data_IF_263354334034
#
_entry.id   IF_263354334034
#
_cell.length_a   1.000
_cell.length_b   1.000
_cell.length_c   1.000
_cell.angle_alpha   90.00
_cell.angle_beta   90.00
_cell.angle_gamma   90.00
#
_symmetry.space_group_name_H-M   'P 1'
#
loop_
_entity.id
_entity.type
_entity.pdbx_description
1 polymer ?
#
# COMPACT_ATOMS: atom_id res chain seq x y z
N UNK A 1 -7.54 23.87 -1.17
CA UNK A 1 -7.69 23.39 0.07
C UNK A 1 -9.22 21.99 -0.27
N UNK A 2 -8.32 21.09 -0.62
CA UNK A 2 -8.73 19.51 -0.67
C UNK A 2 -9.15 18.92 0.57
N UNK A 3 -10.95 18.85 0.56
CA UNK A 3 -11.18 18.24 2.20
C UNK A 3 -10.77 16.52 2.15
N UNK A 4 -9.73 16.40 2.89
CA UNK A 4 -9.35 15.11 3.50
C UNK A 4 -10.66 13.62 3.60
N UNK A 5 -11.31 14.43 3.65
CA UNK A 5 -13.35 13.96 4.13
C UNK A 5 -13.24 12.83 2.51
N UNK A 6 -12.79 13.10 1.91
CA UNK A 6 -13.59 12.79 -0.12
C UNK A 6 -12.62 11.12 -0.25
N UNK A 7 -11.25 11.12 0.96
CA UNK A 7 -10.60 10.18 0.36
C UNK A 7 -10.69 8.68 1.28
N UNK A 8 -11.89 7.89 1.19
CA UNK A 8 -12.15 6.56 1.49
C UNK A 8 -13.99 6.51 2.01
N UNK A 9 -14.40 7.36 1.12
CA UNK A 9 -16.36 6.90 1.36
C UNK A 9 -16.15 5.74 0.81
N UNK A 10 -15.51 5.24 -0.35
CA UNK A 10 -15.72 3.86 -0.70
C UNK A 10 -14.38 2.88 -1.10
N UNK A 11 -13.60 3.37 0.13
CA UNK A 11 -12.69 2.29 0.41
C UNK A 11 -12.78 0.81 0.50
N UNK A 12 -12.36 0.35 -0.10
CA UNK A 12 -12.69 -1.26 0.04
C UNK A 12 -11.30 -2.24 0.20
N UNK A 13 -11.76 -2.92 1.24
CA UNK A 13 -10.48 -3.87 2.15
C UNK A 13 -9.77 -4.21 1.00
N UNK A 14 -8.51 -4.76 0.95
CA UNK A 14 -7.44 -5.04 0.17
C UNK A 14 -7.90 -6.42 0.39
N UNK A 15 -7.58 -7.04 -1.11
CA UNK A 15 -7.55 -8.81 -1.49
C UNK A 15 -6.54 -9.17 -0.38
N UNK A 16 -7.04 -10.77 0.14
CA UNK A 16 -6.14 -11.36 1.04
C UNK A 16 -5.11 -11.52 0.09
N UNK A 17 -3.99 -11.55 0.04
CA UNK A 17 -2.54 -11.88 -0.52
C UNK A 17 -1.39 -11.98 0.69
N UNK A 18 -0.61 -12.92 0.44
CA UNK A 18 0.87 -13.06 0.74
C UNK A 18 1.68 -13.71 -0.76
N UNK A 19 3.16 -13.45 -0.16
CA UNK A 19 4.63 -13.54 -0.74
C UNK A 19 5.43 -13.80 0.30
N UNK A 20 6.41 -14.66 -0.71
CA UNK A 20 7.44 -14.80 0.52
C UNK A 20 8.70 -13.15 0.22
N UNK A 21 8.89 -13.22 1.37
CA UNK A 21 9.81 -11.93 1.76
C UNK A 21 11.18 -12.39 0.92
N UNK A 22 11.40 -11.59 -0.10
CA UNK A 22 13.04 -11.39 -1.00
C UNK A 22 14.01 -12.22 -0.10
N UNK A 23 15.08 -12.94 -0.66
CA UNK A 23 15.82 -13.47 0.22
C UNK A 23 15.52 -13.91 1.90
N UNK A 24 14.50 -14.13 1.68
CA UNK A 24 13.88 -14.96 2.91
C UNK A 24 13.20 -16.36 2.58
N UNK A 25 12.98 -17.35 3.28
CA UNK A 25 11.84 -18.42 3.33
C UNK A 25 10.56 -17.90 3.99
N UNK A 26 10.64 -16.83 4.47
CA UNK A 26 9.28 -16.31 5.06
C UNK A 26 8.03 -16.13 4.20
N UNK A 27 7.02 -16.43 4.63
CA UNK A 27 5.96 -15.91 4.07
C UNK A 27 5.33 -15.15 4.91
N UNK A 28 4.69 -14.09 4.26
CA UNK A 28 4.18 -12.82 4.99
C UNK A 28 3.02 -12.55 4.46
N UNK A 29 1.81 -12.39 5.04
CA UNK A 29 0.40 -11.57 4.60
C UNK A 29 0.48 -9.90 5.04
N UNK A 30 -0.14 -9.84 3.60
CA UNK A 30 -0.45 -8.42 3.57
C UNK A 30 -1.21 -8.09 4.94
N UNK A 31 -1.84 -8.81 5.66
CA UNK A 31 -2.98 -8.48 7.25
C UNK A 31 -1.53 -8.42 7.97
N UNK A 32 -0.61 -8.52 7.97
CA UNK A 32 0.25 -8.41 9.21
C UNK A 32 0.83 -6.84 9.17
N UNK A 33 0.64 -5.98 8.12
CA UNK A 33 0.39 -4.79 7.79
C UNK A 33 -0.55 -3.71 8.51
N UNK A 34 -1.32 -4.71 8.88
CA UNK A 34 -2.22 -3.96 9.68
C UNK A 34 -1.87 -3.23 11.01
N UNK A 35 -2.50 -1.45 11.05
CA UNK A 35 -1.95 -0.35 11.70
C UNK A 35 -0.74 0.50 11.41
N UNK A 36 -0.04 0.22 10.05
CA UNK A 36 0.44 0.94 9.44
C UNK A 36 0.07 1.32 8.33
N UNK A 37 -0.19 2.97 7.70
CA UNK A 37 -0.27 2.91 6.38
C UNK A 37 0.68 2.46 5.46
N UNK A 38 0.13 1.63 4.28
CA UNK A 38 0.76 0.39 3.38
C UNK A 38 1.17 1.25 2.00
N UNK A 39 2.35 2.03 1.40
CA UNK A 39 2.40 2.29 -0.17
C UNK A 39 3.48 0.70 -0.36
N UNK A 40 2.05 -0.10 -1.85
CA UNK A 40 2.41 -1.39 -1.95
C UNK A 40 3.02 -1.33 -3.13
N UNK A 41 3.91 -1.18 -4.08
CA UNK A 41 4.33 -1.47 -5.65
C UNK A 41 4.56 -2.51 -6.24
N UNK A 42 3.92 -2.62 -7.53
CA UNK A 42 4.62 -4.13 -7.44
C UNK A 42 5.33 -3.62 -8.88
N UNK A 43 6.47 -4.47 -9.40
CA UNK A 43 7.50 -4.28 -10.17
C UNK A 43 8.10 -5.23 -10.56
N UNK A 44 9.00 -5.09 -11.79
CA UNK A 44 10.05 -6.10 -12.07
C UNK A 44 11.55 -5.45 -12.45
N UNK A 45 12.34 -6.51 -12.43
CA UNK A 45 13.58 -5.77 -13.19
C UNK A 45 13.93 -5.05 -14.47
N UNK A 46 13.12 -6.33 -15.31
CA UNK A 46 12.71 -6.07 -16.83
C UNK A 46 11.79 -4.54 -17.27
N UNK A 47 11.46 -3.92 -16.19
CA UNK A 47 10.09 -2.73 -16.06
C UNK A 47 11.15 -1.39 -16.33
N UNK A 48 11.15 -1.14 -17.08
CA UNK A 48 11.88 0.24 -17.31
C UNK A 48 11.00 1.43 -16.45
N UNK A 49 10.17 1.53 -16.60
CA UNK A 49 9.41 2.43 -15.66
C UNK A 49 9.72 2.59 -14.12
N UNK A 50 9.33 0.96 -13.67
CA UNK A 50 9.16 0.51 -12.40
C UNK A 50 10.74 0.76 -11.90
N UNK A 51 11.58 0.63 -12.98
CA UNK A 51 13.69 1.15 -12.14
C UNK A 51 13.28 2.46 -12.20
N UNK A 52 12.75 3.26 -12.58
CA UNK A 52 12.71 4.95 -12.31
C UNK A 52 12.11 5.22 -11.32
N UNK A 53 10.98 4.92 -10.94
CA UNK A 53 9.98 5.22 -9.22
C UNK A 53 11.25 4.01 -8.41
N UNK A 54 11.71 3.42 -8.46
CA UNK A 54 12.45 2.86 -7.02
C UNK A 54 12.93 3.49 -6.60
N UNK A 55 14.31 4.20 -7.09
CA UNK A 55 14.60 5.49 -5.88
C UNK A 55 13.78 6.73 -5.23
N UNK A 56 12.62 6.94 -5.98
CA UNK A 56 11.31 7.81 -4.98
C UNK A 56 10.78 7.12 -3.92
N UNK A 57 10.28 5.78 -4.27
CA UNK A 57 9.83 4.46 -3.44
C UNK A 57 10.64 4.70 -1.97
N UNK A 58 11.95 4.66 -2.39
CA UNK A 58 12.95 4.50 -0.97
C UNK A 58 12.72 6.09 -0.53
N UNK A 59 13.26 7.03 -1.09
CA UNK A 59 13.25 7.97 -0.13
C UNK A 59 11.80 8.49 0.67
N UNK A 60 10.53 8.11 0.20
CA UNK A 60 9.13 8.27 0.90
C UNK A 60 9.16 7.42 1.97
N UNK A 61 9.70 5.90 1.37
CA UNK A 61 9.95 5.31 3.14
C UNK A 61 10.90 5.87 4.06
N UNK A 62 11.94 6.13 3.29
CA UNK A 62 13.03 6.82 4.41
C UNK A 62 12.31 7.92 5.40
N UNK A 63 11.56 8.81 4.72
CA UNK A 63 10.79 10.23 5.00
C UNK A 63 9.71 9.90 6.03
N UNK A 64 8.98 8.51 5.84
CA UNK A 64 7.68 8.33 6.54
C UNK A 64 7.38 7.25 7.11
N UNK A 65 8.59 6.14 7.35
CA UNK A 65 8.65 4.87 7.98
C UNK A 65 9.06 5.44 9.43
N UNK A 66 9.12 6.23 9.90
CA UNK A 66 8.68 6.84 11.39
C UNK A 66 8.14 7.58 11.96
N UNK A 67 6.79 7.76 10.91
CA UNK A 67 5.69 8.21 11.04
C UNK A 67 4.47 6.63 10.72
N UNK A 68 5.02 5.86 10.37
CA UNK A 68 4.24 4.65 10.32
C UNK A 68 3.67 4.03 8.78
N UNK A 69 4.59 4.87 7.75
CA UNK A 69 4.24 4.11 6.78
C UNK A 69 5.25 2.50 6.32
N UNK A 70 4.86 2.01 5.94
CA UNK A 70 5.16 0.76 5.22
C UNK A 70 5.65 0.66 3.88
N UNK A 71 6.49 0.78 3.38
CA UNK A 71 6.39 1.04 1.71
C UNK A 71 7.35 -0.70 1.27
N UNK A 72 6.23 -1.04 0.37
CA UNK A 72 6.52 -2.97 0.39
C UNK A 72 6.46 -2.77 -1.49
N UNK A 73 8.02 -3.22 -2.12
CA UNK A 73 7.74 -3.60 -3.51
C UNK A 73 7.34 -5.32 -3.01
N UNK A 74 6.03 -5.21 -4.41
CA UNK A 74 6.23 -6.78 -5.02
C UNK A 74 6.64 -7.24 -6.26
N UNK A 75 7.93 -7.62 -6.09
CA UNK A 75 8.70 -8.11 -7.47
C UNK A 75 8.04 -9.19 -8.08
N UNK A 76 7.74 -9.39 -9.58
CA UNK A 76 7.30 -10.09 -10.16
C UNK A 76 8.18 -10.98 -11.62
N UNK A 77 9.27 -10.48 -10.95
CA UNK A 77 10.13 -11.22 -11.91
C UNK A 77 10.18 -12.86 -11.94
N UNK A 78 9.78 -13.48 -12.99
CA UNK A 78 9.22 -15.02 -13.13
C UNK A 78 10.57 -15.94 -12.48
N UNK A 79 11.49 -15.59 -12.53
CA UNK A 79 12.80 -16.49 -12.18
C UNK A 79 12.62 -16.59 -10.23
N UNK A 80 12.54 -17.66 -9.86
CA UNK A 80 12.04 -17.99 -8.44
C UNK A 80 13.46 -17.57 -7.55
N UNK A 81 14.84 -17.26 -8.43
CA UNK A 81 16.16 -17.11 -7.78
C UNK A 81 15.94 -15.81 -6.89
N UNK A 82 16.19 -15.39 -5.83
CA UNK A 82 16.08 -13.93 -5.44
C UNK A 82 17.25 -12.91 -5.75
N UNK A 83 18.42 -13.68 -6.10
CA UNK A 83 19.95 -13.29 -6.38
C UNK A 83 20.15 -11.86 -7.35
N UNK A 84 19.36 -12.15 -8.76
CA UNK A 84 19.16 -11.29 -9.65
C UNK A 84 18.07 -9.82 -9.33
N UNK A 85 17.14 -10.24 -8.54
CA UNK A 85 16.61 -8.75 -7.80
C UNK A 85 17.19 -8.18 -6.68
N UNK A 86 17.85 -8.88 -5.76
CA UNK A 86 18.70 -8.75 -4.62
C UNK A 86 19.89 -7.34 -5.57
N UNK A 87 20.71 -7.99 -6.04
CA UNK A 87 21.76 -7.51 -7.13
C UNK A 87 21.20 -6.08 -7.31
N UNK A 88 20.22 -6.13 -8.14
CA UNK A 88 19.70 -4.93 -8.55
C UNK A 88 19.17 -3.99 -7.86
N UNK A 89 18.33 -4.45 -6.70
CA UNK A 89 18.21 -3.24 -5.76
C UNK A 89 19.13 -2.84 -5.12
N UNK A 90 20.50 -3.73 -4.99
CA UNK A 90 21.59 -3.03 -4.03
C UNK A 90 22.37 -1.91 -5.20
N UNK A 91 22.10 -2.18 -6.39
CA UNK A 91 22.84 -1.74 -7.68
C UNK A 91 22.07 0.15 -7.17
N UNK A 92 21.07 0.19 -7.11
CA UNK A 92 20.06 1.33 -6.50
C UNK A 92 19.86 1.66 -5.92
N UNK A 93 20.84 1.46 -4.27
CA UNK A 93 20.81 1.80 -3.47
C UNK A 93 19.23 1.58 -2.44
N UNK A 94 18.29 1.15 -2.79
CA UNK A 94 16.65 0.18 -2.63
C UNK A 94 17.31 -0.96 -1.23
N UNK A 95 16.86 -0.03 0.21
CA UNK A 95 16.61 -1.31 1.08
C UNK A 95 15.35 -1.12 2.02
N UNK A 96 14.35 -1.04 1.01
CA UNK A 96 13.05 -1.47 1.61
C UNK A 96 12.82 -3.05 2.10
N UNK A 97 11.67 -3.15 2.49
CA UNK A 97 11.27 -4.70 1.76
C UNK A 97 10.47 -4.68 0.44
N UNK A 98 11.19 -5.71 0.21
CA UNK A 98 10.46 -6.61 -1.17
C UNK A 98 10.20 -7.86 -0.77
N UNK A 99 8.89 -8.13 -1.56
CA UNK A 99 8.45 -9.54 -1.71
C UNK A 99 8.39 -9.93 -2.80
N UNK A 100 8.66 -11.50 -3.24
CA UNK A 100 9.25 -11.93 -4.08
C UNK A 100 7.66 -12.78 -4.72
N UNK A 101 6.92 -12.56 -5.84
CA UNK A 101 5.81 -13.32 -6.53
C UNK A 101 6.20 -13.54 -8.21
N UNK A 102 6.93 -14.73 -8.01
CA UNK A 102 6.79 -15.31 -9.70
C UNK A 102 6.43 -16.12 -10.39
N UNK A 103 5.08 -16.01 -9.55
CA UNK A 103 3.61 -16.38 -10.01
C UNK A 103 2.65 -15.39 -10.56
N UNK A 104 3.01 -14.02 -10.06
CA UNK A 104 2.80 -12.90 -10.44
C UNK A 104 0.85 -13.07 -9.76
N UNK A 105 0.81 -13.89 -8.52
CA UNK A 105 -0.49 -14.09 -7.68
C UNK A 105 -1.07 -12.58 -7.44
N UNK A 106 0.07 -11.32 -7.31
CA UNK A 106 -0.48 -10.03 -7.14
C UNK A 106 -1.54 -9.70 -8.04
N UNK A 107 -0.77 -9.50 -9.46
CA UNK A 107 -1.87 -9.41 -10.17
C UNK A 107 -3.55 -9.73 -10.71
N UNK A 108 -3.54 -10.97 -10.37
CA UNK A 108 -5.25 -11.53 -10.17
C UNK A 108 -5.71 -11.37 -8.74
N UNK A 109 -4.95 -10.59 -7.60
CA UNK A 109 -5.93 -10.61 -6.45
C UNK A 109 -6.01 -8.89 -6.81
N UNK A 110 -5.25 -8.50 -6.89
CA UNK A 110 -5.63 -6.71 -7.31
C UNK A 110 -5.73 -6.30 -8.61
N UNK A 111 -6.41 -7.57 -9.54
CA UNK A 111 -6.56 -6.57 -11.08
C UNK A 111 -5.90 -5.58 -11.20
N UNK A 112 -4.53 -6.22 -11.16
CA UNK A 112 -3.36 -5.20 -12.09
C UNK A 112 -3.08 -5.99 -13.38
N UNK A 113 -3.07 -5.12 -14.83
CA UNK A 113 -2.73 -5.79 -15.81
C UNK A 113 -1.83 -5.50 -16.25
N UNK A 114 -0.93 -4.77 -15.61
CA UNK A 114 0.66 -4.62 -15.96
C UNK A 114 1.56 -4.02 -14.90
N UNK A 115 2.48 -3.74 -14.64
CA UNK A 115 3.70 -2.94 -14.20
C UNK A 115 4.19 -2.02 -14.74
N UNK A 116 4.39 -1.10 -13.61
CA UNK A 116 4.33 -0.85 -12.49
C UNK A 116 2.53 -0.46 -11.93
N UNK A 117 2.11 -0.80 -10.63
CA UNK A 117 0.70 -0.65 -10.37
C UNK A 117 1.09 -0.26 -8.82
N UNK A 118 0.56 1.24 -7.77
CA UNK A 118 1.01 1.28 -6.91
C UNK A 118 -0.19 1.55 -5.98
N UNK A 119 -0.34 1.02 -4.19
CA UNK A 119 -1.39 1.24 -3.93
C UNK A 119 -1.09 1.91 -2.44
N UNK A 120 -2.20 3.03 -2.50
CA UNK A 120 -2.33 3.48 -0.58
C UNK A 120 -3.13 2.65 -0.21
N UNK A 121 -2.81 2.08 1.22
CA UNK A 121 -3.54 1.50 1.93
C UNK A 121 -3.53 2.49 3.58
N UNK A 122 -4.86 2.50 4.13
CA UNK A 122 -4.57 2.62 5.55
C UNK A 122 -4.24 1.81 6.58
N UNK A 123 -4.70 2.02 7.74
CA UNK A 123 -3.91 1.32 8.85
C UNK A 123 -4.94 -0.04 8.99
N UNK A 124 -6.26 0.02 8.30
CA UNK A 124 -7.23 -0.96 8.23
C UNK A 124 -7.05 -1.40 7.46
N UNK A 125 -6.19 -1.61 6.35
CA UNK A 125 -5.65 -2.07 5.40
C UNK A 125 -6.99 -1.65 4.12
N UNK A 126 -7.62 -0.94 4.03
CA UNK A 126 -8.29 -0.36 3.00
C UNK A 126 -7.83 -0.08 1.52
N UNK A 127 -7.55 -0.23 0.63
CA UNK A 127 -7.45 0.67 -0.79
C UNK A 127 -7.72 1.67 -0.44
N UNK A 128 -7.19 2.87 -0.33
CA UNK A 128 -7.82 4.77 -0.37
C UNK A 128 -7.39 5.05 -1.68
N UNK A 129 -6.22 4.53 -2.66
CA UNK A 129 -5.91 5.58 -3.86
C UNK A 129 -5.21 4.23 -4.51
N UNK A 130 -5.09 4.13 -5.89
CA UNK A 130 -4.72 3.17 -6.72
C UNK A 130 -4.09 3.62 -7.88
N UNK A 131 -2.98 3.71 -8.52
CA UNK A 131 -1.96 4.54 -9.64
C UNK A 131 -1.43 2.92 -10.30
N UNK A 132 -2.52 3.31 -11.68
CA UNK A 132 -2.26 1.97 -12.62
C UNK A 132 -1.08 2.80 -13.40
N UNK A 133 0.04 2.50 -13.77
CA UNK A 133 1.43 2.76 -14.47
C UNK A 133 2.13 3.56 -13.37
N UNK A 134 3.15 4.16 -14.16
CA UNK A 134 3.96 4.47 -13.33
C UNK A 134 3.51 6.41 -12.85
N UNK A 135 4.03 6.37 -11.80
CA UNK A 135 3.55 7.29 -10.40
C UNK A 135 5.30 8.38 -10.14
N UNK A 136 4.84 9.09 -9.61
CA UNK A 136 5.91 9.87 -8.79
C UNK A 136 5.48 10.36 -7.92
N UNK A 137 5.57 9.26 -6.40
CA UNK A 137 5.43 9.65 -4.99
C UNK A 137 5.58 10.51 -4.75
N UNK A 138 6.89 11.33 -5.22
CA UNK A 138 7.21 12.42 -4.12
C UNK A 138 6.69 13.68 -4.91
N UNK A 139 5.65 13.53 -6.38
CA UNK A 139 4.44 15.02 -6.56
C UNK A 139 3.74 15.27 -5.44
N UNK A 140 3.63 16.78 -5.41
CA UNK A 140 3.03 17.29 -4.17
C UNK A 140 1.88 16.97 -4.00
N UNK A 141 0.88 16.60 -4.91
CA UNK A 141 -0.46 15.77 -4.42
C UNK A 141 -0.41 14.54 -3.42
N UNK A 142 0.37 13.58 -4.67
CA UNK A 142 0.88 12.56 -3.55
C UNK A 142 1.07 12.52 -2.63
N UNK A 143 2.61 13.67 -1.74
CA UNK A 143 2.69 13.68 -0.55
C UNK A 143 1.71 14.16 0.23
N UNK A 144 0.79 15.13 -0.59
CA UNK A 144 -0.27 15.16 0.37
C UNK A 144 -1.36 14.71 1.08
N UNK A 145 -1.36 13.41 -0.27
CA UNK A 145 -2.16 12.07 0.19
C UNK A 145 -1.71 11.42 1.54
N UNK A 146 -0.70 10.35 0.75
CA UNK A 146 0.22 10.13 2.46
C UNK A 146 0.02 11.08 3.75
N UNK A 147 0.44 11.86 3.59
CA UNK A 147 0.50 12.74 5.31
C UNK A 147 -0.93 12.56 5.40
N UNK A 148 -1.64 13.09 5.08
CA UNK A 148 -3.13 13.10 5.03
C UNK A 148 -3.95 11.96 5.73
N UNK A 149 -3.65 10.34 5.08
CA UNK A 149 -3.82 9.33 5.80
C UNK A 149 -2.98 9.00 6.67
N UNK A 150 -1.31 9.23 6.64
CA UNK A 150 -0.83 9.06 8.25
C UNK A 150 -1.29 10.20 9.47
N UNK A 151 -1.88 10.83 9.36
CA UNK A 151 -2.47 12.19 10.25
C UNK A 151 -4.17 11.55 10.38
N UNK A 152 -4.56 10.42 9.61
CA UNK A 152 -5.37 9.89 10.45
C UNK A 152 -5.65 8.65 11.39
N UNK A 153 -5.48 8.68 12.77
CA UNK A 153 -5.25 7.70 13.91
C UNK A 153 -6.22 7.19 13.84
N UNK A 154 -7.19 6.53 12.44
CA UNK A 154 -8.38 5.62 12.91
C UNK A 154 -9.39 5.79 13.46
N UNK A 155 -9.23 7.08 14.55
CA UNK A 155 -10.30 7.80 15.45
C UNK A 155 -11.59 8.35 15.42
N UNK A 156 -11.57 8.57 13.88
CA UNK A 156 -12.97 9.31 13.05
C UNK A 156 -14.04 8.63 12.60
N UNK A 157 -13.74 6.73 12.87
CA UNK A 157 -15.06 5.97 12.42
C UNK A 157 -15.87 5.55 13.65
N UNK A 158 -16.17 6.52 14.44
CA UNK A 158 -17.59 6.73 15.18
C UNK A 158 -18.51 7.76 14.25
N UNK A 159 -19.51 7.14 13.43
CA UNK A 159 -20.36 7.96 13.02
C UNK A 159 -21.31 8.29 14.83
N UNK A 160 -21.36 9.67 15.01
CA UNK A 160 -22.59 10.03 15.81
C UNK A 160 -23.88 10.24 15.63
N UNK A 161 -24.79 9.20 15.19
CA UNK A 161 -25.91 9.65 15.30
C UNK A 161 -26.70 8.10 14.59
N UNK A 162 -26.71 7.34 15.44
CA UNK A 162 -27.89 6.60 15.64
C UNK A 162 -28.96 6.50 17.09
N UNK A 163 -29.29 7.47 17.31
CA UNK A 163 -29.92 7.83 18.35
C UNK A 163 -31.67 7.57 18.03
N UNK A 164 -32.29 5.72 18.12
CA UNK A 164 -33.32 6.01 18.00
C UNK A 164 -33.81 6.27 19.18
N UNK A 165 -35.09 7.37 19.17
CA UNK A 165 -35.41 7.62 20.44
C UNK A 165 -36.51 6.49 20.69
N UNK A 166 -36.41 5.79 21.96
CA UNK A 166 -37.70 4.87 22.70
C UNK A 166 -38.58 5.67 22.44
N UNK A 167 -39.91 5.53 22.09
CA UNK A 167 -40.57 5.74 22.59
C UNK A 167 -41.33 5.31 23.65
N UNK A 168 -41.78 5.85 24.12
CA UNK A 168 -42.79 5.80 25.96
C UNK A 168 -43.96 5.24 25.84
N UNK A 169 -43.88 4.39 26.12
CA UNK A 169 -46.01 3.96 25.83
C UNK A 169 -46.44 4.34 26.78
N UNK A 170 -47.81 5.45 26.25
CA UNK A 170 -48.98 5.57 27.36
C UNK A 170 -49.65 4.58 27.31
N UNK A 171 -50.33 4.02 28.64
CA UNK A 171 -51.21 3.38 29.16
C UNK A 171 -52.23 4.18 29.45
N UNK A 172 -53.20 3.91 28.76
CA UNK A 172 -54.53 3.59 29.34
C UNK A 172 -55.47 2.01 28.65
#
# INVERSE_FOLDING_TARGET
>A
MGSVAAIGADAKSAPGYSARVLGSDQVVELTSLRGQVVLLNTWATWCSPCRKELPDFEAIRRRYEPRGLAAIGVNIDEDPADGPVQRYLKSVDVTSTNWHDPLNHFAKRFRVLGVPATFLLDRQGRILHRWDGPVDPGAPENLEMIEAVLHDDGKNSEIPGSGVPSGRGLAE
#
